data_IF_792364847493
#
_entry.id   IF_792364847493
#
_cell.length_a   1.000
_cell.length_b   1.000
_cell.length_c   1.000
_cell.angle_alpha   90.00
_cell.angle_beta   90.00
_cell.angle_gamma   90.00
#
_symmetry.space_group_name_H-M   'P 1'
#
loop_
_entity.id
_entity.type
_entity.pdbx_description
1 polymer ?
#
# COMPACT_ATOMS: atom_id res chain seq x y z
N UNK A 1 -45.13 11.42 -8.48
CA UNK A 1 -44.97 9.98 -8.78
C UNK A 1 -42.76 9.14 -8.88
N UNK A 2 -42.04 8.73 -8.64
CA UNK A 2 -41.12 8.63 -7.80
C UNK A 2 -40.73 7.47 -8.74
N UNK A 3 -40.19 7.12 -9.68
CA UNK A 3 -39.69 5.87 -10.60
C UNK A 3 -39.03 5.19 -9.69
N UNK A 4 -39.50 3.41 -9.91
CA UNK A 4 -39.29 2.68 -8.95
C UNK A 4 -37.64 2.09 -9.49
N UNK A 5 -37.03 2.64 -8.21
CA UNK A 5 -35.20 2.59 -7.98
C UNK A 5 -34.62 0.96 -8.85
N UNK A 6 -33.73 1.59 -9.92
CA UNK A 6 -33.34 0.19 -10.88
C UNK A 6 -33.11 -0.73 -10.06
N UNK A 7 -33.29 -1.85 -9.47
CA UNK A 7 -32.55 -2.98 -9.13
C UNK A 7 -30.84 -3.26 -9.35
N UNK A 8 -30.89 -2.78 -10.71
CA UNK A 8 -29.63 -3.83 -11.71
C UNK A 8 -28.57 -2.33 -11.73
N UNK A 9 -28.99 -1.53 -10.82
CA UNK A 9 -28.46 0.03 -11.01
C UNK A 9 -27.11 0.04 -10.55
N UNK A 10 -26.68 -0.84 -9.22
CA UNK A 10 -25.59 -1.26 -8.69
C UNK A 10 -24.73 -2.33 -9.55
N UNK A 11 -25.34 -3.06 -9.96
CA UNK A 11 -24.42 -3.79 -11.54
C UNK A 11 -23.82 -2.86 -12.51
N UNK A 12 -24.30 -1.96 -12.74
CA UNK A 12 -24.11 -1.55 -14.10
C UNK A 12 -22.67 -0.28 -13.58
N UNK A 13 -23.03 -0.14 -12.53
CA UNK A 13 -21.96 1.19 -11.76
C UNK A 13 -20.61 0.45 -11.81
N UNK A 14 -20.80 -0.47 -11.34
CA UNK A 14 -19.59 -1.63 -10.80
C UNK A 14 -19.18 -2.49 -12.17
N UNK A 15 -20.07 -2.42 -13.13
CA UNK A 15 -19.36 -3.37 -14.80
C UNK A 15 -18.28 -1.41 -14.95
N UNK A 16 -19.46 -0.30 -15.32
CA UNK A 16 -18.51 0.95 -15.65
C UNK A 16 -17.20 1.44 -14.78
N UNK A 17 -17.06 0.55 -13.61
CA UNK A 17 -16.01 1.12 -12.99
C UNK A 17 -14.82 -0.03 -12.96
N UNK A 18 -15.21 -1.20 -13.66
CA UNK A 18 -14.40 -2.11 -14.45
C UNK A 18 -13.61 -1.83 -15.44
N UNK A 19 -14.37 -1.38 -16.33
CA UNK A 19 -14.16 -0.69 -17.30
C UNK A 19 -13.04 0.45 -17.43
N UNK A 20 -13.46 1.12 -16.28
CA UNK A 20 -12.74 2.61 -16.78
C UNK A 20 -11.55 1.91 -15.56
N UNK A 21 -11.68 1.10 -15.10
CA UNK A 21 -10.37 1.32 -13.72
C UNK A 21 -9.28 -0.72 -14.91
N UNK A 22 -9.79 -0.85 -16.08
CA UNK A 22 -8.83 -1.87 -16.63
C UNK A 22 -7.51 -1.51 -17.15
N UNK A 23 -7.32 0.05 -17.84
CA UNK A 23 -6.21 0.39 -18.09
C UNK A 23 -5.29 0.57 -16.85
N UNK A 24 -5.43 0.13 -15.55
CA UNK A 24 -4.48 1.09 -14.65
C UNK A 24 -2.99 0.00 -14.93
N UNK A 25 -2.29 0.62 -14.19
CA UNK A 25 -1.12 -0.26 -14.33
C UNK A 25 -0.94 -1.03 -12.82
N UNK A 26 -2.27 -0.43 -12.26
CA UNK A 26 -1.50 -1.11 -10.57
C UNK A 26 -3.02 -1.97 -10.00
N UNK A 27 -2.64 -2.71 -9.00
CA UNK A 27 -4.11 -3.94 -9.19
C UNK A 27 -5.04 -3.14 -8.57
N UNK A 28 -6.32 -3.37 -9.03
CA UNK A 28 -7.34 -2.37 -8.55
C UNK A 28 -8.92 -3.59 -8.01
N UNK A 29 -9.00 -3.41 -7.06
CA UNK A 29 -10.12 -4.07 -6.96
C UNK A 29 -11.43 -3.16 -6.43
N UNK A 30 -12.58 -3.41 -6.53
CA UNK A 30 -13.90 -2.58 -6.43
C UNK A 30 -14.32 -3.82 -5.29
N UNK A 31 -15.12 -2.91 -4.33
CA UNK A 31 -15.50 -4.26 -3.36
C UNK A 31 -16.57 -3.54 -2.91
N UNK A 32 -17.80 -4.07 -1.88
CA UNK A 32 -18.61 -3.25 -1.48
C UNK A 32 -18.79 -3.29 -0.10
N UNK A 33 -19.45 -2.55 0.52
CA UNK A 33 -19.50 -1.81 1.92
C UNK A 33 -18.84 -2.05 3.01
N UNK A 34 -18.62 -4.01 2.98
CA UNK A 34 -18.89 -5.17 3.78
C UNK A 34 -17.33 -5.21 3.30
N UNK A 35 -16.88 -5.06 2.36
CA UNK A 35 -15.45 -5.53 1.82
C UNK A 35 -15.64 -6.25 1.19
N UNK A 36 -16.48 -6.93 0.54
CA UNK A 36 -16.59 -7.98 -0.43
C UNK A 36 -16.35 -7.83 -1.84
N UNK A 37 -14.88 -8.03 -2.72
CA UNK A 37 -14.84 -8.18 -3.63
C UNK A 37 -15.84 -8.85 -5.01
N UNK A 38 -16.21 -7.47 -5.16
CA UNK A 38 -17.12 -7.57 -6.72
C UNK A 38 -16.57 -7.59 -7.57
N UNK A 39 -15.00 -6.99 -8.11
CA UNK A 39 -14.51 -7.27 -9.49
C UNK A 39 -13.20 -6.45 -9.19
N UNK A 40 -12.57 -6.83 -10.21
CA UNK A 40 -10.86 -6.58 -10.03
C UNK A 40 -10.44 -6.41 -11.40
N UNK A 41 -8.89 -5.61 -11.74
CA UNK A 41 -8.37 -5.61 -13.21
C UNK A 41 -7.12 -6.79 -12.77
N UNK A 42 -6.37 -6.77 -14.31
CA UNK A 42 -6.12 -7.76 -14.90
C UNK A 42 -4.63 -7.82 -13.75
N UNK A 43 -3.99 -6.38 -13.30
CA UNK A 43 -3.07 -6.19 -12.98
C UNK A 43 -2.70 -7.06 -11.13
N UNK A 44 -4.01 -6.96 -11.05
CA UNK A 44 -4.03 -8.55 -9.64
C UNK A 44 -3.97 -9.51 -9.62
N UNK A 45 -3.80 -10.22 -11.00
CA UNK A 45 -3.05 -11.77 -11.13
C UNK A 45 -1.83 -11.15 -11.22
N UNK A 46 -0.44 -10.25 -12.18
CA UNK A 46 0.53 -9.75 -12.20
C UNK A 46 0.71 -9.76 -10.69
N UNK A 47 0.27 -8.92 -9.95
CA UNK A 47 0.91 -8.56 -8.30
C UNK A 47 0.70 -9.51 -7.65
N UNK A 48 -0.73 -10.46 -6.94
CA UNK A 48 -0.63 -11.12 -6.52
C UNK A 48 -0.47 -13.20 -7.12
N UNK A 49 0.19 -13.13 -8.43
CA UNK A 49 -0.48 -14.55 -8.48
C UNK A 49 -1.23 -15.16 -8.56
N UNK A 50 -2.73 -14.58 -8.32
CA UNK A 50 -4.02 -15.37 -8.66
C UNK A 50 -4.44 -15.01 -9.52
N UNK A 51 -5.40 -15.95 -9.66
CA UNK A 51 -6.64 -15.41 -10.71
C UNK A 51 -7.35 -14.41 -10.31
N UNK A 52 -7.91 -13.54 -11.23
CA UNK A 52 -9.09 -12.62 -10.66
C UNK A 52 -10.34 -12.90 -9.76
N UNK A 53 -10.92 -14.46 -10.83
CA UNK A 53 -11.88 -15.10 -10.45
C UNK A 53 -11.55 -15.82 -9.17
N UNK A 54 -10.41 -15.93 -8.51
CA UNK A 54 -10.55 -16.46 -7.00
C UNK A 54 -10.60 -15.63 -6.28
N UNK A 55 -10.33 -14.61 -6.20
CA UNK A 55 -10.43 -13.00 -5.33
C UNK A 55 -11.53 -12.52 -5.27
N UNK A 56 -12.63 -12.49 -6.88
CA UNK A 56 -14.02 -12.16 -6.50
C UNK A 56 -14.70 -13.13 -5.36
N UNK A 57 -15.75 -12.31 -4.74
CA UNK A 57 -16.68 -12.58 -3.71
C UNK A 57 -15.87 -13.12 -2.22
N UNK A 58 -14.53 -12.31 -2.46
CA UNK A 58 -13.88 -12.86 -0.99
C UNK A 58 -13.25 -11.27 -0.18
N UNK A 59 -13.04 -11.10 0.73
CA UNK A 59 -12.77 -10.38 1.41
C UNK A 59 -11.31 -9.88 1.06
N UNK A 60 -10.42 -8.40 0.91
CA UNK A 60 -9.51 -8.14 1.05
C UNK A 60 -8.18 -8.80 1.79
N UNK A 61 -9.08 -9.39 3.21
CA UNK A 61 -7.75 -9.93 3.65
C UNK A 61 -7.20 -11.31 3.25
N UNK A 62 -7.74 -12.12 2.11
CA UNK A 62 -7.69 -13.01 1.56
C UNK A 62 -5.96 -12.93 0.91
N UNK A 63 -5.58 -11.06 0.86
CA UNK A 63 -4.03 -11.26 0.42
C UNK A 63 -3.36 -10.93 1.72
N UNK A 64 -3.59 -11.04 2.75
CA UNK A 64 -2.99 -11.01 4.04
C UNK A 64 -2.30 -12.24 4.46
N UNK A 65 -1.40 -12.07 5.74
CA UNK A 65 -0.98 -13.17 5.30
C UNK A 65 -1.21 -13.49 7.04
N UNK A 66 -1.36 -14.54 7.80
CA UNK A 66 -2.12 -15.51 8.38
C UNK A 66 -2.51 -14.71 9.89
N UNK A 67 -1.00 -14.41 10.18
CA UNK A 67 -0.69 -13.16 11.61
C UNK A 67 -0.61 -11.92 11.27
N UNK A 68 -1.67 -11.27 10.34
CA UNK A 68 -1.67 -10.05 9.80
C UNK A 68 -2.93 -9.77 10.71
N UNK A 69 -2.72 -8.25 11.80
CA UNK A 69 -3.43 -7.82 12.71
C UNK A 69 -4.35 -7.46 12.24
N UNK A 70 -5.90 -8.45 12.87
CA UNK A 70 -7.20 -7.50 12.63
C UNK A 70 -7.55 -6.82 13.40
N UNK A 71 -6.51 -6.05 14.25
CA UNK A 71 -6.87 -4.66 15.00
C UNK A 71 -6.39 -3.70 13.97
N UNK A 72 -5.27 -3.95 13.06
CA UNK A 72 -4.97 -3.03 11.91
C UNK A 72 -5.78 -2.98 11.12
N UNK A 73 -6.56 -3.68 10.60
CA UNK A 73 -7.45 -4.30 9.52
C UNK A 73 -8.79 -3.37 10.01
N UNK A 74 -9.04 -3.36 11.37
CA UNK A 74 -10.23 -2.80 11.38
C UNK A 74 -9.77 -0.95 11.46
N UNK A 75 -8.95 -0.86 11.85
CA UNK A 75 -8.50 0.81 11.85
C UNK A 75 -8.83 1.54 10.61
N UNK A 76 -8.17 0.64 9.29
CA UNK A 76 -8.05 0.55 8.14
C UNK A 76 -9.71 1.21 7.52
N UNK A 77 -10.30 0.27 7.91
CA UNK A 77 -12.00 0.55 7.83
C UNK A 77 -12.40 1.27 8.31
N UNK A 78 -12.09 1.68 9.77
CA UNK A 78 -12.57 2.73 10.54
C UNK A 78 -12.34 3.66 10.22
N UNK A 79 -10.87 3.86 9.23
CA UNK A 79 -10.38 5.05 8.59
C UNK A 79 -11.27 5.43 7.86
N UNK A 80 -11.23 4.59 6.95
CA UNK A 80 -12.06 4.78 5.28
C UNK A 80 -14.05 5.16 5.69
N UNK A 81 -13.93 4.68 6.38
CA UNK A 81 -15.73 4.97 6.85
C UNK A 81 -16.09 6.11 7.38
N UNK A 82 -14.99 6.46 8.34
CA UNK A 82 -14.78 8.19 9.02
C UNK A 82 -14.00 9.29 7.78
N UNK A 83 -13.19 8.98 7.22
CA UNK A 83 -12.47 10.41 6.31
C UNK A 83 -12.96 9.57 4.64
N UNK A 84 -13.07 8.94 4.40
CA UNK A 84 -13.54 8.40 3.11
C UNK A 84 -12.73 7.85 1.86
N UNK A 85 -11.20 7.83 2.91
CA UNK A 85 -10.40 7.16 2.54
C UNK A 85 -8.95 6.78 3.29
N UNK A 86 -8.04 5.91 2.80
CA UNK A 86 -6.75 5.50 3.67
C UNK A 86 -6.08 5.25 2.71
N UNK A 87 -4.65 5.30 2.75
CA UNK A 87 -3.29 4.78 2.33
C UNK A 87 -2.41 4.96 3.52
N UNK A 88 -1.66 3.81 2.42
CA UNK A 88 -0.47 3.24 3.60
C UNK A 88 0.41 2.26 2.97
N UNK A 89 1.27 1.84 3.73
CA UNK A 89 1.78 0.50 3.89
C UNK A 89 1.02 -0.59 4.16
N UNK A 90 1.11 -2.00 3.85
CA UNK A 90 0.52 -3.22 4.41
C UNK A 90 1.42 -4.37 3.45
N UNK A 91 1.78 -5.31 4.28
CA UNK A 91 2.36 -6.67 4.45
C UNK A 91 0.98 -7.66 3.81
N UNK A 92 1.35 -7.54 1.99
CA UNK A 92 0.41 -8.68 1.18
C UNK A 92 1.05 -10.23 1.46
N UNK A 93 0.64 -11.03 1.01
CA UNK A 93 1.21 -12.10 0.33
C UNK A 93 0.30 -12.73 -1.35
N UNK A 94 1.22 -13.11 -2.45
CA UNK A 94 0.79 -14.18 -3.46
C UNK A 94 0.65 -15.27 -3.10
N UNK A 95 0.05 -16.18 -4.25
CA UNK A 95 -0.25 -17.27 -4.42
C UNK A 95 0.69 -18.10 -3.52
N UNK A 96 2.02 -17.83 -3.48
CA UNK A 96 2.89 -18.72 -2.66
C UNK A 96 3.10 -18.68 -1.42
N UNK A 97 2.70 -17.70 -1.01
CA UNK A 97 3.12 -17.21 0.64
C UNK A 97 3.97 -16.44 0.88
N UNK A 98 4.38 -15.47 -0.37
CA UNK A 98 5.83 -14.79 0.04
C UNK A 98 5.11 -13.65 -0.14
N UNK A 99 5.51 -12.81 1.23
CA UNK A 99 5.55 -12.09 2.04
C UNK A 99 5.73 -10.90 1.02
N UNK A 100 5.84 -9.57 0.34
CA UNK A 100 5.67 -8.43 0.19
C UNK A 100 5.02 -7.26 1.12
N UNK A 101 5.50 -5.91 0.47
CA UNK A 101 4.94 -4.56 0.90
C UNK A 101 4.09 -4.40 -0.37
N UNK A 102 2.94 -3.54 -0.08
CA UNK A 102 2.21 -2.34 -1.23
C UNK A 102 2.30 -1.28 -0.54
N UNK A 103 2.52 -0.53 -1.50
CA UNK A 103 1.01 0.94 -1.33
C UNK A 103 -0.18 0.37 -1.69
N UNK A 104 -0.92 0.57 -0.51
CA UNK A 104 -2.49 0.58 -0.69
C UNK A 104 -3.03 2.41 -0.63
N UNK A 105 -3.20 2.15 -1.51
CA UNK A 105 -4.86 3.03 -1.35
C UNK A 105 -5.99 3.03 -1.76
N UNK A 106 -6.78 3.11 -0.58
CA UNK A 106 -8.56 2.97 -1.17
C UNK A 106 -9.28 4.11 -0.34
N UNK A 107 -10.41 4.18 -1.39
CA UNK A 107 -11.20 5.28 -1.25
C UNK A 107 -12.66 4.64 -1.67
N UNK A 108 -13.43 5.13 -0.59
CA UNK A 108 -15.13 5.05 -0.38
C UNK A 108 -15.98 6.15 -1.54
N UNK A 109 -16.41 5.54 -2.42
CA UNK A 109 -17.44 5.89 -3.01
C UNK A 109 -18.77 5.71 -2.81
N UNK A 110 -19.70 6.69 -2.46
CA UNK A 110 -21.14 5.96 -2.76
C UNK A 110 -21.70 6.53 -4.10
N UNK A 111 -22.76 5.80 -4.39
CA UNK A 111 -23.47 6.18 -5.70
C UNK A 111 -24.84 5.25 -5.59
N UNK A 112 -26.18 6.21 -5.99
CA UNK A 112 -27.23 5.43 -5.48
C UNK A 112 -27.39 5.58 -4.24
N UNK A 113 -28.03 4.23 -4.03
CA UNK A 113 -28.28 3.64 -2.72
C UNK A 113 -26.85 2.67 -2.37
N UNK A 114 -25.97 2.59 -3.38
CA UNK A 114 -24.79 1.81 -2.74
C UNK A 114 -23.51 2.45 -2.33
N UNK A 115 -22.61 2.01 -1.35
CA UNK A 115 -21.58 2.62 -0.95
C UNK A 115 -20.53 1.26 -1.96
N UNK A 116 -18.96 1.84 -2.34
CA UNK A 116 -18.32 1.17 -2.91
C UNK A 116 -16.86 1.15 -2.06
N UNK A 117 -16.05 0.84 -2.15
CA UNK A 117 -14.42 0.59 -1.65
C UNK A 117 -13.63 0.34 -2.79
N UNK A 118 -12.68 1.37 -3.40
CA UNK A 118 -11.64 1.19 -4.60
C UNK A 118 -10.38 0.68 -3.98
N UNK A 119 -9.86 0.10 -4.06
CA UNK A 119 -8.76 -0.27 -3.62
C UNK A 119 -7.55 -0.71 -4.87
N UNK A 120 -6.12 0.46 -4.83
CA UNK A 120 -5.12 0.67 -5.82
C UNK A 120 -4.08 0.29 -4.72
N UNK A 121 -3.41 -1.15 -4.87
CA UNK A 121 -2.45 -1.71 -4.80
C UNK A 121 -0.99 -2.06 -5.31
N UNK A 122 -0.03 -1.42 -5.09
CA UNK A 122 1.21 -0.88 -6.08
C UNK A 122 2.45 -1.48 -5.24
N UNK A 123 2.88 -2.88 -5.26
CA UNK A 123 3.70 -3.45 -5.50
C UNK A 123 4.88 -2.41 -4.75
N UNK A 124 5.58 -2.10 -3.27
CA UNK A 124 6.44 -1.71 -2.82
C UNK A 124 7.95 -2.05 -3.77
N UNK A 125 8.70 -1.22 -4.67
CA UNK A 125 9.62 -1.83 -5.13
C UNK A 125 11.01 -2.08 -4.41
N UNK A 126 11.06 -3.43 -4.88
CA UNK A 126 12.67 -4.40 -4.16
C UNK A 126 13.55 -3.15 -4.11
N UNK A 127 13.86 -2.81 -5.25
CA UNK A 127 14.86 -1.52 -5.63
C UNK A 127 13.81 -0.41 -6.16
N UNK A 128 14.17 0.64 -4.71
CA UNK A 128 12.90 2.19 -5.14
C UNK A 128 13.96 2.70 -6.03
N UNK A 129 13.03 3.84 -6.95
CA UNK A 129 13.46 4.82 -7.73
C UNK A 129 14.44 5.97 -6.89
N UNK A 130 15.41 5.41 -5.86
CA UNK A 130 15.80 6.67 -4.96
C UNK A 130 16.97 5.60 -4.07
N UNK A 131 18.16 6.40 -4.14
CA UNK A 131 19.15 5.63 -3.43
C UNK A 131 19.07 6.22 -1.78
N UNK A 132 19.98 5.62 -0.98
CA UNK A 132 20.01 5.81 0.84
C UNK A 132 21.18 6.37 0.36
N UNK A 133 22.21 6.54 1.50
CA UNK A 133 22.96 7.02 2.17
C UNK A 133 23.47 5.46 3.07
N UNK A 134 24.52 5.48 3.34
CA UNK A 134 24.86 4.26 4.30
C UNK A 134 24.22 4.56 5.57
N UNK A 135 24.27 5.96 5.94
CA UNK A 135 23.50 5.94 7.20
C UNK A 135 22.06 6.04 7.22
N UNK A 136 21.48 6.85 5.78
CA UNK A 136 20.17 6.35 5.78
C UNK A 136 19.39 5.21 6.32
N UNK A 137 20.70 4.22 5.42
CA UNK A 137 19.40 2.74 5.52
C UNK A 137 19.64 2.52 6.36
N UNK A 138 20.99 2.69 7.46
CA UNK A 138 21.10 1.94 8.66
C UNK A 138 19.91 2.77 9.81
N UNK A 139 19.66 4.01 9.26
CA UNK A 139 18.82 4.67 10.34
C UNK A 139 17.39 3.80 9.82
N UNK A 140 16.94 3.94 8.85
CA UNK A 140 15.45 2.77 8.37
C UNK A 140 15.14 1.82 8.88
N UNK A 141 16.75 0.76 8.70
CA UNK A 141 16.83 -0.49 9.42
C UNK A 141 16.12 -0.63 10.50
N UNK A 142 17.23 0.27 11.74
CA UNK A 142 16.87 -0.07 12.97
C UNK A 142 15.28 0.30 13.59
N UNK A 143 15.05 1.81 12.70
CA UNK A 143 13.57 2.14 12.61
C UNK A 143 12.34 1.08 12.91
N UNK A 144 12.77 0.05 11.48
CA UNK A 144 12.13 -1.07 11.28
C UNK A 144 11.89 -2.20 11.99
N UNK A 145 13.51 -2.36 12.79
CA UNK A 145 13.32 -3.04 14.01
C UNK A 145 12.49 -2.80 15.56
N UNK A 146 11.92 -1.80 15.04
CA UNK A 146 10.88 -1.05 16.33
C UNK A 146 11.86 -0.35 17.30
N UNK A 147 13.14 0.20 16.93
CA UNK A 147 14.15 1.10 17.68
C UNK A 147 13.70 2.60 17.64
N UNK A 148 14.07 3.04 18.77
CA UNK A 148 13.74 4.88 18.90
C UNK A 148 14.52 5.17 18.27
N UNK A 149 14.41 6.73 18.36
CA UNK A 149 15.57 8.02 17.58
C UNK A 149 16.75 7.95 18.85
N UNK A 150 16.43 7.51 20.00
CA UNK A 150 17.18 7.65 20.70
C UNK A 150 18.34 6.66 20.47
N UNK A 151 17.89 5.37 20.71
CA UNK A 151 18.52 4.02 20.23
C UNK A 151 19.36 4.09 19.20
N UNK A 152 18.35 4.19 18.02
CA UNK A 152 19.63 4.45 16.97
C UNK A 152 20.84 5.33 17.06
N UNK A 153 20.30 6.51 17.57
CA UNK A 153 21.38 7.94 17.80
C UNK A 153 22.26 6.81 18.83
N UNK A 154 22.18 6.24 19.74
CA UNK A 154 23.40 5.57 20.17
C UNK A 154 24.04 4.48 19.27
N UNK A 155 23.17 3.55 18.85
CA UNK A 155 23.95 2.39 17.73
C UNK A 155 24.27 3.16 16.90
N UNK A 156 24.32 3.82 16.26
CA UNK A 156 25.07 4.47 15.44
C UNK A 156 26.01 5.74 15.61
N UNK A 157 26.25 5.68 17.05
CA UNK A 157 27.42 6.87 17.07
C UNK A 157 27.07 8.20 16.99
N UNK A 158 25.87 8.77 16.62
CA UNK A 158 25.39 10.61 16.18
C UNK A 158 24.21 10.93 16.98
N UNK A 159 24.35 12.02 16.94
CA UNK A 159 22.52 12.98 17.76
C UNK A 159 21.33 12.42 16.90
N UNK A 160 20.71 12.67 18.07
CA UNK A 160 18.86 12.64 18.08
C UNK A 160 18.50 12.95 16.87
N UNK A 161 18.97 14.78 16.28
CA UNK A 161 18.84 15.82 15.41
C UNK A 161 19.23 14.98 14.07
N UNK A 162 20.46 14.36 14.46
CA UNK A 162 21.00 13.60 12.63
C UNK A 162 20.21 12.76 12.15
N UNK A 163 19.77 11.73 13.46
CA UNK A 163 18.72 10.44 13.42
C UNK A 163 17.50 10.76 12.48
N UNK A 164 16.76 12.46 13.00
CA UNK A 164 15.77 13.15 12.42
C UNK A 164 15.72 13.28 11.28
N UNK A 165 16.70 14.45 10.76
CA UNK A 165 17.51 14.33 9.55
C UNK A 165 17.13 13.25 8.84
N UNK A 166 18.04 12.22 9.23
CA UNK A 166 18.22 11.16 7.95
C UNK A 166 16.76 10.49 7.51
N UNK A 167 15.84 10.41 8.28
CA UNK A 167 14.49 9.75 8.72
C UNK A 167 13.37 10.87 7.85
N UNK A 168 13.79 12.20 7.89
CA UNK A 168 13.59 12.66 7.43
C UNK A 168 13.47 13.13 5.59
N UNK A 169 14.65 13.11 5.23
CA UNK A 169 15.57 12.59 4.24
C UNK A 169 15.17 11.28 3.69
N UNK A 170 14.86 10.60 4.20
CA UNK A 170 14.17 9.15 3.57
C UNK A 170 12.60 9.27 3.37
N UNK A 171 12.11 10.04 4.11
CA UNK A 171 10.67 10.13 4.28
C UNK A 171 10.58 10.99 2.59
N UNK A 172 11.09 12.19 2.52
CA UNK A 172 10.98 12.82 0.89
C UNK A 172 11.37 12.00 -0.04
N UNK A 173 12.41 11.12 0.03
CA UNK A 173 12.88 10.87 -1.43
C UNK A 173 12.21 9.60 -1.26
N UNK A 174 11.67 8.91 -0.44
CA UNK A 174 10.28 8.36 -0.46
C UNK A 174 9.03 8.80 -1.35
N UNK A 175 8.50 9.78 -1.16
CA UNK A 175 7.56 10.14 -1.16
C UNK A 175 7.58 10.75 -2.88
N UNK A 176 8.96 11.45 -2.77
CA UNK A 176 8.84 11.98 -4.34
C UNK A 176 9.19 10.75 -5.46
N UNK A 177 9.76 9.82 -5.08
CA UNK A 177 9.70 8.80 -5.72
C UNK A 177 8.53 7.76 -6.32
N UNK A 178 7.51 8.05 -5.32
CA UNK A 178 6.12 7.40 -5.20
C UNK A 178 4.90 8.78 -5.47
N UNK A 179 5.12 9.39 -5.89
CA UNK A 179 4.51 10.53 -5.83
C UNK A 179 3.20 10.99 -5.32
N UNK A 180 3.66 11.24 -3.58
CA UNK A 180 2.74 10.97 -2.73
C UNK A 180 3.50 11.53 -1.40
N UNK A 181 2.44 11.64 -0.23
CA UNK A 181 3.31 11.74 1.13
C UNK A 181 3.08 10.66 1.98
N UNK A 182 4.41 10.54 2.51
CA UNK A 182 4.45 9.39 3.20
C UNK A 182 4.39 10.48 4.74
N UNK A 183 3.14 9.74 5.29
CA UNK A 183 2.82 10.32 6.50
C UNK A 183 3.42 9.82 8.09
N UNK A 184 3.85 8.35 7.93
CA UNK A 184 4.55 7.85 9.36
C UNK A 184 5.99 7.28 8.59
N UNK A 185 6.60 7.61 8.64
CA UNK A 185 8.08 6.69 8.33
C UNK A 185 8.25 5.83 9.72
N UNK A 186 7.93 5.83 10.47
CA UNK A 186 8.08 4.98 11.53
C UNK A 186 6.89 3.37 11.29
N UNK A 187 6.41 3.61 11.22
CA UNK A 187 4.87 2.72 10.69
C UNK A 187 5.54 1.95 9.09
N UNK A 188 6.12 2.71 8.64
CA UNK A 188 6.74 2.43 6.82
C UNK A 188 7.68 1.39 7.05
N UNK A 189 9.00 1.69 7.92
CA UNK A 189 9.99 1.32 8.60
C UNK A 189 9.45 -0.45 8.41
N UNK A 190 8.59 -0.16 9.73
CA UNK A 190 8.71 -1.74 10.74
C UNK A 190 7.55 -2.66 9.24
N UNK A 191 6.78 -1.96 8.60
CA UNK A 191 6.12 -2.87 7.66
C UNK A 191 7.27 -3.38 6.39
N UNK A 192 7.94 -2.55 6.17
CA UNK A 192 9.11 -2.95 5.38
C UNK A 192 9.67 -4.29 5.77
N UNK A 193 10.49 -3.60 7.23
CA UNK A 193 11.18 -4.89 7.76
C UNK A 193 10.18 -6.03 8.12
N UNK A 194 8.91 -5.98 8.21
CA UNK A 194 8.12 -7.76 8.53
C UNK A 194 8.10 -8.22 7.10
N UNK A 195 7.72 -7.71 5.86
CA UNK A 195 7.87 -8.12 4.19
C UNK A 195 9.84 -8.79 4.25
N UNK A 196 10.25 -8.35 4.97
CA UNK A 196 11.77 -9.10 4.47
C UNK A 196 12.72 -8.01 3.62
N UNK A 197 11.72 -6.56 3.86
CA UNK A 197 12.68 -5.38 2.87
C UNK A 197 14.31 -5.05 3.31
N UNK A 198 14.98 -5.08 2.94
CA UNK A 198 16.37 -4.30 3.20
C UNK A 198 16.77 -3.15 2.75
N UNK A 199 16.66 -2.27 3.15
CA UNK A 199 17.19 -1.15 2.56
C UNK A 199 18.47 -0.71 2.53
N UNK A 200 19.12 -1.61 2.69
CA UNK A 200 20.94 -1.88 2.34
C UNK A 200 20.96 -1.85 0.91
N UNK A 201 20.21 -2.79 0.38
CA UNK A 201 20.59 -2.86 -1.17
C UNK A 201 19.89 -1.63 -1.82
N UNK A 202 19.46 -0.41 -1.13
CA UNK A 202 19.25 0.84 -1.51
C UNK A 202 20.69 1.61 -1.73
N UNK A 203 21.27 1.34 -1.05
CA UNK A 203 23.07 2.09 -0.78
C UNK A 203 23.46 2.44 -2.40
N UNK A 204 23.79 3.48 -2.75
CA UNK A 204 24.52 3.69 -4.69
C UNK A 204 23.41 3.42 -5.23
N UNK A 205 22.27 2.86 -5.09
CA UNK A 205 21.26 2.18 -6.42
C UNK A 205 21.90 3.69 -7.77
N UNK A 206 22.03 3.28 -9.06
CA UNK A 206 22.88 4.06 -9.77
C UNK A 206 20.72 4.88 -10.18
N UNK A 207 20.86 6.05 -10.03
CA UNK A 207 19.79 6.49 -10.39
C UNK A 207 19.44 5.65 -11.85
N UNK A 208 17.92 5.54 -12.47
CA UNK A 208 17.63 4.89 -13.81
C UNK A 208 17.48 6.23 -14.18
N UNK A 209 18.50 6.36 -15.19
CA UNK A 209 17.96 7.67 -15.89
C UNK A 209 16.49 7.35 -17.13
N UNK A 210 15.94 8.58 -16.92
CA UNK A 210 14.72 8.60 -17.67
C UNK A 210 15.36 8.98 -19.11
N UNK A 211 15.48 7.64 -19.65
CA UNK A 211 15.24 7.49 -21.06
C UNK A 211 14.60 8.71 -21.81
N UNK A 212 14.92 9.93 -21.88
CA UNK A 212 13.92 10.69 -23.22
C UNK A 212 13.64 9.61 -24.14
N UNK A 213 12.70 9.31 -24.42
CA UNK A 213 12.04 9.07 -26.03
C UNK A 213 11.15 9.73 -26.42
#
# INVERSE_FOLDING_TARGET
MSEPADKNQPNRFVEALAKALAPSCEAVTVADKDGIILTANDEVERVYRRSKDSVIGRHPLTFCPKDFSLKFSKQIFDTIRASGAWDGVVVNVDSARRRFPILLRTVRVDFGSGSYIISWAKPFPEKAPFSLSRKQAQCFKLLGQGKTPKEIAGELNISVSSVSTHLNRIKIAIAKAQGGVVADIGHLAIRCHEAGWNPMMQINAPFARKTKQ
#
